data_IF_456542357986
#
_entry.id   IF_456542357986
#
_cell.length_a   1.000
_cell.length_b   1.000
_cell.length_c   1.000
_cell.angle_alpha   90.00
_cell.angle_beta   90.00
_cell.angle_gamma   90.00
#
_symmetry.space_group_name_H-M   'P 1'
#
loop_
_entity.id
_entity.type
_entity.pdbx_description
1 polymer ?
#
# COMPACT_ATOMS: atom_id res chain seq x y z
N UNK A 1 2.85 -13.74 -2.09
CA UNK A 1 1.71 -12.57 -2.50
C UNK A 1 2.76 -11.10 -1.91
N UNK A 2 3.68 -11.15 -1.04
CA UNK A 2 4.53 -9.77 -0.84
C UNK A 2 5.42 -9.51 -1.93
N UNK A 3 5.98 -10.23 -3.11
CA UNK A 3 7.09 -10.30 -4.25
C UNK A 3 5.99 -9.72 -5.42
N UNK A 4 4.98 -9.78 -5.44
CA UNK A 4 4.01 -8.88 -6.05
C UNK A 4 3.95 -7.21 -5.80
N UNK A 5 4.15 -6.94 -4.83
CA UNK A 5 4.24 -5.55 -4.03
C UNK A 5 5.52 -5.17 -4.82
N UNK A 6 6.76 -5.47 -4.95
CA UNK A 6 7.73 -5.25 -5.46
C UNK A 6 7.71 -4.14 -6.69
N UNK A 7 6.54 -4.45 -7.32
CA UNK A 7 6.58 -3.86 -8.97
C UNK A 7 5.08 -3.81 -8.80
N UNK A 8 3.73 -2.50 -8.69
CA UNK A 8 2.45 -2.67 -8.95
C UNK A 8 2.24 -2.11 -10.46
N UNK A 9 1.46 -3.10 -11.21
CA UNK A 9 1.28 -2.22 -12.50
C UNK A 9 -0.27 -2.57 -12.48
N UNK A 10 -0.98 -1.46 -12.99
CA UNK A 10 -2.35 -1.16 -13.52
C UNK A 10 -2.63 -0.24 -13.93
N UNK A 11 -3.80 -0.21 -15.25
CA UNK A 11 -3.99 -0.03 -16.45
C UNK A 11 -5.61 1.22 -15.47
N UNK A 12 -4.82 2.59 -15.78
CA UNK A 12 -5.59 3.59 -15.39
C UNK A 12 -6.12 4.56 -16.32
N UNK A 13 -7.16 4.78 -15.79
CA UNK A 13 -8.43 5.79 -17.11
C UNK A 13 -7.58 7.43 -17.14
N UNK A 14 -7.19 7.85 -17.98
CA UNK A 14 -6.83 9.35 -18.07
C UNK A 14 -7.94 9.91 -19.33
N UNK A 15 -7.89 11.42 -19.38
CA UNK A 15 -8.46 11.90 -20.32
C UNK A 15 -8.21 11.71 -21.48
N UNK A 16 -6.66 11.29 -21.95
CA UNK A 16 -6.55 10.88 -22.96
C UNK A 16 -6.23 9.37 -23.44
N UNK A 17 -7.11 8.33 -22.56
CA UNK A 17 -7.61 7.52 -22.72
C UNK A 17 -6.90 6.15 -21.56
N UNK A 18 -6.83 5.18 -21.46
CA UNK A 18 -5.65 3.85 -21.24
C UNK A 18 -4.49 4.54 -20.78
N UNK A 19 -4.18 3.99 -19.66
CA UNK A 19 -2.64 4.63 -19.77
C UNK A 19 -1.86 3.12 -18.08
N UNK A 20 -0.68 2.77 -18.56
CA UNK A 20 0.05 1.71 -17.68
C UNK A 20 0.66 2.59 -16.85
N UNK A 21 -0.08 2.37 -15.75
CA UNK A 21 1.07 3.01 -14.61
C UNK A 21 1.45 1.94 -13.84
N UNK A 22 2.88 2.44 -13.45
CA UNK A 22 3.88 1.37 -12.71
C UNK A 22 4.29 2.19 -11.51
N UNK A 23 3.95 1.11 -10.25
CA UNK A 23 4.72 1.61 -9.26
C UNK A 23 5.65 0.75 -8.44
N UNK A 24 6.82 1.29 -8.63
CA UNK A 24 8.54 0.37 -8.56
C UNK A 24 8.49 0.59 -6.95
N UNK A 25 9.33 -0.28 -6.62
CA UNK A 25 10.47 -0.37 -5.49
C UNK A 25 10.69 1.49 -4.84
N UNK A 26 10.63 2.35 -4.27
CA UNK A 26 10.04 1.63 -3.04
C UNK A 26 9.27 2.23 -2.42
N UNK A 27 7.92 2.67 -3.33
CA UNK A 27 6.94 3.01 -3.38
C UNK A 27 5.72 2.40 -3.14
N UNK A 28 5.85 0.91 -3.47
CA UNK A 28 4.38 -0.08 -2.37
C UNK A 28 4.61 0.09 -1.25
N UNK A 29 5.99 -0.17 -0.58
CA UNK A 29 6.16 -0.24 0.31
C UNK A 29 6.62 0.65 1.30
N UNK A 30 6.93 1.74 0.71
CA UNK A 30 6.41 2.71 1.94
C UNK A 30 5.22 2.72 1.80
N UNK A 31 4.03 3.03 1.34
CA UNK A 31 3.10 3.19 1.24
C UNK A 31 2.40 2.28 2.35
N UNK A 32 2.86 0.56 1.87
CA UNK A 32 2.19 -0.61 2.77
C UNK A 32 2.87 0.33 4.21
N UNK A 33 4.27 0.41 4.61
CA UNK A 33 4.80 0.82 5.92
C UNK A 33 3.99 1.35 6.83
N UNK A 34 3.53 2.68 6.04
CA UNK A 34 2.92 3.97 6.70
C UNK A 34 1.44 3.27 7.31
N UNK A 35 0.56 2.50 5.98
CA UNK A 35 -0.83 1.67 6.29
C UNK A 35 -0.94 0.94 7.62
N UNK A 36 0.52 0.15 7.87
CA UNK A 36 0.80 -0.83 8.70
C UNK A 36 1.35 0.07 10.01
N UNK A 37 1.71 1.22 10.21
CA UNK A 37 1.80 1.92 10.82
C UNK A 37 3.49 2.17 11.75
N UNK A 38 4.49 1.94 10.75
CA UNK A 38 5.67 1.65 10.94
C UNK A 38 6.36 3.08 10.74
N UNK A 39 7.06 3.67 11.39
CA UNK A 39 7.71 5.69 11.11
C UNK A 39 8.23 5.32 9.91
N UNK A 40 7.93 5.11 8.82
CA UNK A 40 8.45 4.97 7.42
C UNK A 40 8.55 6.44 6.80
N UNK A 41 7.53 7.66 7.23
CA UNK A 41 7.87 9.08 7.25
C UNK A 41 7.09 9.12 5.70
N UNK A 42 6.71 10.17 4.69
CA UNK A 42 5.76 10.54 4.00
C UNK A 42 7.00 9.85 2.82
N UNK A 43 6.06 9.74 1.35
CA UNK A 43 6.63 9.95 0.27
C UNK A 43 7.12 11.07 -0.14
N UNK A 44 8.15 11.60 -0.50
CA UNK A 44 9.03 12.50 -0.61
C UNK A 44 9.32 12.91 -1.68
N UNK A 45 9.57 13.48 -2.73
CA UNK A 45 9.79 13.88 -4.13
C UNK A 45 11.47 13.10 -3.96
N UNK A 46 11.55 12.76 -4.83
CA UNK A 46 10.91 12.16 -6.06
C UNK A 46 9.75 11.17 -6.06
N UNK A 47 9.71 10.70 -5.26
CA UNK A 47 8.39 9.79 -4.53
C UNK A 47 7.19 10.22 -4.77
N UNK A 48 6.45 10.31 -6.08
CA UNK A 48 4.48 10.55 -5.52
C UNK A 48 4.05 9.22 -4.38
N UNK A 49 2.62 9.75 -5.09
CA UNK A 49 1.87 8.24 -4.62
C UNK A 49 1.22 7.24 -5.05
N UNK A 50 0.83 6.36 -4.77
CA UNK A 50 0.42 5.23 -5.34
C UNK A 50 -1.45 5.79 -6.16
N UNK A 51 -1.87 4.83 -7.46
CA UNK A 51 -3.36 5.31 -7.91
C UNK A 51 -3.73 4.49 -7.06
N UNK A 52 -5.37 4.79 -7.04
CA UNK A 52 -5.84 4.07 -6.04
C UNK A 52 -6.53 2.27 -6.05
N UNK A 53 -6.14 2.32 -7.53
CA UNK A 53 -5.99 0.92 -8.31
C UNK A 53 -5.02 0.42 -8.19
N UNK A 54 -3.76 1.20 -7.94
CA UNK A 54 -2.63 0.49 -7.14
C UNK A 54 -2.53 -0.05 -5.78
N UNK A 55 -2.70 0.90 -5.42
CA UNK A 55 -3.28 1.19 -3.24
C UNK A 55 -4.34 -0.38 -3.15
N UNK A 56 -5.18 -0.46 -3.96
CA UNK A 56 -6.20 -1.39 -3.86
C UNK A 56 -5.13 -2.93 -4.19
N UNK A 57 -4.74 -3.11 -4.94
CA UNK A 57 -3.79 -4.31 -4.92
C UNK A 57 -2.98 -4.01 -3.40
N UNK A 58 -2.17 -3.14 -3.71
CA UNK A 58 -1.31 -3.78 -2.04
C UNK A 58 -1.89 -4.13 -1.05
N UNK A 59 -3.16 -3.64 -0.42
CA UNK A 59 -4.13 -4.01 0.20
C UNK A 59 -4.82 -5.49 0.09
N UNK A 60 -4.71 -5.94 -1.49
CA UNK A 60 -5.58 -7.14 -1.21
C UNK A 60 -4.24 -8.28 -0.92
N UNK A 61 -3.38 -7.95 -1.67
CA UNK A 61 -2.17 -8.86 -1.33
C UNK A 61 -2.09 -8.74 0.11
N UNK A 62 -1.73 -7.78 0.77
CA UNK A 62 -1.31 -8.13 2.75
C UNK A 62 -2.46 -8.16 3.36
N UNK A 63 -3.60 -7.93 2.87
CA UNK A 63 -4.88 -8.92 3.93
C UNK A 63 -4.51 -10.07 3.50
N UNK A 64 -4.45 -10.76 2.45
CA UNK A 64 -3.69 -12.16 1.43
C UNK A 64 -2.91 -12.48 3.05
N UNK A 65 -1.77 -11.95 3.43
CA UNK A 65 -0.93 -12.50 3.88
C UNK A 65 -1.90 -12.42 5.58
N UNK A 66 -2.14 -11.62 5.64
CA UNK A 66 -2.72 -11.16 7.01
C UNK A 66 -3.51 -12.63 7.72
N UNK A 67 -4.39 -13.03 6.66
CA UNK A 67 -5.54 -13.87 6.97
C UNK A 67 -4.95 -15.19 6.62
N UNK A 68 -4.24 -15.71 6.07
CA UNK A 68 -3.39 -16.77 5.40
C UNK A 68 -2.52 -17.12 6.69
N UNK A 69 -1.71 -16.07 6.82
CA UNK A 69 -0.03 -16.27 7.49
C UNK A 69 0.24 -15.25 8.69
N UNK A 70 -0.74 -14.89 9.50
CA UNK A 70 -0.67 -13.72 10.71
C UNK A 70 0.48 -13.24 11.32
N UNK A 71 1.45 -14.73 11.30
CA UNK A 71 2.66 -15.16 11.95
C UNK A 71 3.85 -14.23 11.12
N UNK A 72 3.81 -13.94 10.12
CA UNK A 72 4.42 -13.38 9.28
C UNK A 72 4.32 -11.32 9.40
N UNK A 73 3.06 -11.35 9.81
CA UNK A 73 2.89 -9.22 10.55
C UNK A 73 3.23 -9.64 11.84
N UNK A 74 2.49 -10.51 12.53
CA UNK A 74 3.02 -10.73 13.98
C UNK A 74 4.37 -9.29 14.63
N UNK A 75 4.66 -9.61 14.08
CA UNK A 75 6.50 -8.81 14.42
C UNK A 75 5.93 -7.38 14.60
N UNK A 76 5.09 -6.92 13.84
CA UNK A 76 4.91 -5.14 13.13
C UNK A 76 3.99 -5.10 14.87
N UNK A 77 2.92 -5.22 15.16
CA UNK A 77 1.84 -5.19 16.04
C UNK A 77 2.66 -5.06 17.64
N UNK A 78 3.54 -6.10 17.79
CA UNK A 78 4.36 -6.20 18.63
C UNK A 78 5.70 -4.86 19.19
N UNK A 79 5.89 -4.66 17.57
CA UNK A 79 7.29 -3.88 17.98
C UNK A 79 6.55 -2.47 17.51
N UNK A 80 5.76 -2.24 16.92
CA UNK A 80 5.32 -0.63 16.80
C UNK A 80 4.22 -0.75 17.75
N UNK A 81 3.13 -1.56 18.54
CA UNK A 81 2.22 -1.23 19.42
C UNK A 81 1.42 -1.02 18.31
N UNK A 82 0.83 -1.85 17.62
CA UNK A 82 -0.24 -1.40 16.60
C UNK A 82 -1.19 -2.31 16.67
N UNK A 83 -2.25 -1.97 15.76
CA UNK A 83 -3.55 -2.90 16.01
C UNK A 83 -3.91 -3.53 14.23
N UNK A 84 -2.86 -4.24 13.90
CA UNK A 84 -2.99 -4.71 12.12
C UNK A 84 -4.19 -5.01 12.13
N UNK A 85 -5.41 -5.77 12.58
CA UNK A 85 -6.79 -5.49 11.87
C UNK A 85 -7.97 -4.03 11.48
N UNK A 86 -7.65 -3.48 12.71
CA UNK A 86 -7.96 -1.86 12.29
C UNK A 86 -7.36 -1.33 11.11
N UNK A 87 -5.87 -1.16 11.39
CA UNK A 87 -5.47 -0.94 10.13
C UNK A 87 -5.66 -1.13 8.86
N UNK A 88 -5.48 -2.76 8.36
CA UNK A 88 -6.68 -3.00 6.81
C UNK A 88 -7.25 -2.71 7.14
N UNK A 89 -8.46 -2.57 7.92
CA UNK A 89 -9.81 -2.55 7.41
C UNK A 89 -10.74 -0.72 7.34
N UNK A 90 -9.62 -0.12 8.49
CA UNK A 90 -10.28 1.38 8.32
C UNK A 90 -9.92 2.29 7.35
N UNK A 91 -10.52 2.86 6.13
CA UNK A 91 -10.27 4.06 5.12
C UNK A 91 -8.96 4.93 5.81
N UNK A 92 -9.66 5.31 7.21
CA UNK A 92 -8.55 6.75 7.92
C UNK A 92 -6.90 6.10 7.51
N UNK A 93 -6.80 5.26 7.47
CA UNK A 93 -4.76 4.96 7.40
C UNK A 93 -4.44 5.01 5.88
N UNK A 94 -5.65 4.59 5.24
CA UNK A 94 -5.66 4.85 3.18
C UNK A 94 -5.54 6.23 3.07
N UNK A 95 -6.01 7.00 3.76
CA UNK A 95 -6.43 8.88 3.21
C UNK A 95 -5.01 9.34 3.21
N UNK A 96 -4.94 9.76 1.85
CA UNK A 96 -3.56 10.70 1.63
C UNK A 96 -2.10 10.17 1.15
N UNK A 97 -2.65 8.56 1.02
CA UNK A 97 -1.27 7.93 0.38
C UNK A 97 -1.67 7.77 -1.05
N UNK A 98 -2.82 7.67 -1.68
CA UNK A 98 -2.86 8.01 -3.05
C UNK A 98 -3.71 9.31 -3.46
N UNK A 99 -3.72 9.23 -4.75
CA UNK A 99 -4.26 10.10 -6.11
C UNK A 99 -5.70 9.66 -5.66
N UNK A 100 -6.22 11.01 -5.67
CA UNK A 100 -7.75 10.93 -5.99
C UNK A 100 -8.36 10.42 -6.90
N UNK A 101 -7.71 11.01 -8.26
CA UNK A 101 -7.89 10.94 -9.81
C UNK A 101 -6.54 10.88 -10.28
N UNK A 102 -6.88 9.93 -11.56
CA UNK A 102 -5.43 9.85 -12.49
C UNK A 102 -5.40 10.31 -13.37
#
# INVERSE_FOLDING_TARGET
PLFQIVTVKTEEESSFGIVSCRARNPLPYKTLMNILGMPAGPCRPPLGKLTKKALNVVLNQIRKVYNENPEILQPIESFFDVKLEERLSNKKYFEGLYYEEY
#
